data_IF_005637587793
#
_entry.id   IF_005637587793
#
_cell.length_a   1.000
_cell.length_b   1.000
_cell.length_c   1.000
_cell.angle_alpha   90.00
_cell.angle_beta   90.00
_cell.angle_gamma   90.00
#
_symmetry.space_group_name_H-M   'P 1'
#
loop_
_entity.id
_entity.type
_entity.pdbx_description
1 polymer ?
#
# COMPACT_ATOMS: atom_id res chain seq x y z
N UNK A 1 -29.75 -3.54 -27.46
CA UNK A 1 -30.05 -4.60 -26.06
C UNK A 1 -28.30 -5.08 -25.55
N UNK A 2 -28.17 -4.46 -24.28
CA UNK A 2 -26.81 -4.82 -23.89
C UNK A 2 -26.47 -6.65 -23.82
N UNK A 3 -25.50 -7.10 -24.24
CA UNK A 3 -26.01 -9.16 -23.98
C UNK A 3 -25.95 -9.43 -22.65
N UNK A 4 -26.75 -10.09 -22.23
CA UNK A 4 -27.08 -10.73 -20.69
C UNK A 4 -25.52 -10.84 -20.19
N UNK A 5 -25.41 -10.52 -19.58
CA UNK A 5 -24.12 -10.64 -17.74
C UNK A 5 -24.02 -12.69 -18.25
N UNK A 6 -22.59 -12.94 -17.68
CA UNK A 6 -22.66 -14.39 -18.03
C UNK A 6 -22.61 -14.59 -16.38
N UNK A 7 -22.70 -15.65 -15.60
CA UNK A 7 -21.99 -16.07 -14.42
C UNK A 7 -20.82 -16.16 -14.37
N UNK A 8 -20.10 -14.81 -13.32
CA UNK A 8 -18.93 -14.66 -13.37
C UNK A 8 -18.23 -13.67 -13.68
N UNK A 9 -18.83 -12.96 -14.81
CA UNK A 9 -18.42 -11.50 -15.16
C UNK A 9 -18.18 -10.36 -14.14
N UNK A 10 -17.78 -9.29 -14.19
CA UNK A 10 -17.84 -8.26 -13.51
C UNK A 10 -18.47 -7.47 -14.08
N UNK A 11 -19.42 -6.60 -12.97
CA UNK A 11 -20.18 -5.90 -13.10
C UNK A 11 -19.71 -4.31 -14.12
N UNK A 12 -20.53 -3.89 -15.13
CA UNK A 12 -20.60 -2.80 -16.04
C UNK A 12 -20.02 -1.89 -15.83
N UNK A 13 -18.72 -1.09 -15.91
CA UNK A 13 -17.92 0.17 -15.54
C UNK A 13 -18.60 0.95 -15.57
N UNK A 14 -18.60 1.95 -14.56
CA UNK A 14 -19.33 3.21 -14.38
C UNK A 14 -18.35 4.42 -15.22
N UNK A 15 -18.81 5.37 -15.49
CA UNK A 15 -18.16 6.49 -16.13
C UNK A 15 -17.08 7.11 -15.35
N UNK A 16 -15.81 6.64 -16.01
CA UNK A 16 -14.89 7.04 -15.45
C UNK A 16 -14.24 9.01 -15.52
N UNK A 17 -13.28 9.32 -15.10
CA UNK A 17 -12.95 10.32 -14.97
C UNK A 17 -11.46 11.42 -16.11
N UNK A 18 -10.95 9.78 -16.28
CA UNK A 18 -9.74 10.09 -17.27
C UNK A 18 -9.03 8.70 -18.16
N UNK A 19 -9.22 9.06 -19.69
CA UNK A 19 -8.98 7.53 -20.87
C UNK A 19 -7.66 7.55 -20.51
N UNK A 20 -7.35 6.44 -19.29
CA UNK A 20 -6.34 4.91 -19.56
C UNK A 20 -5.67 5.02 -20.26
N UNK A 21 -5.85 4.68 -22.12
CA UNK A 21 -5.73 4.73 -23.27
C UNK A 21 -4.60 6.04 -23.05
N UNK A 22 -4.86 6.67 -23.22
CA UNK A 22 -4.20 8.23 -23.61
C UNK A 22 -2.77 8.46 -22.56
N UNK A 23 -3.56 8.34 -21.15
CA UNK A 23 -2.22 8.05 -20.72
C UNK A 23 -1.10 7.18 -20.41
N UNK A 24 -1.90 5.80 -21.06
CA UNK A 24 -0.82 4.71 -21.47
C UNK A 24 0.09 4.95 -22.52
N UNK A 25 -0.53 5.55 -23.71
CA UNK A 25 0.55 6.47 -24.69
C UNK A 25 1.16 7.62 -24.84
N UNK A 26 0.92 8.08 -23.51
CA UNK A 26 2.02 9.38 -22.90
C UNK A 26 3.23 8.60 -22.35
N UNK A 27 2.98 7.27 -21.66
CA UNK A 27 4.11 6.37 -21.11
C UNK A 27 5.36 5.72 -22.31
N UNK A 28 4.36 5.09 -23.17
CA UNK A 28 5.22 4.58 -24.08
C UNK A 28 5.63 5.62 -24.56
N UNK A 29 5.59 6.91 -25.10
CA UNK A 29 6.32 7.67 -25.71
C UNK A 29 7.55 8.31 -24.70
N UNK A 30 7.18 8.68 -23.31
CA UNK A 30 8.40 8.68 -22.24
C UNK A 30 9.23 7.48 -22.81
N UNK A 31 9.09 6.36 -22.53
CA UNK A 31 10.26 5.41 -22.36
C UNK A 31 10.89 4.94 -23.78
N UNK A 32 9.95 5.55 -24.69
CA UNK A 32 10.93 5.65 -26.10
C UNK A 32 11.41 6.62 -26.34
N UNK A 33 11.38 7.91 -25.69
CA UNK A 33 12.42 9.11 -25.71
C UNK A 33 13.66 8.48 -24.94
N UNK A 34 13.32 7.94 -23.46
CA UNK A 34 14.35 7.03 -22.47
C UNK A 34 14.83 6.47 -23.34
N UNK A 35 14.80 5.19 -24.03
CA UNK A 35 15.53 4.34 -24.91
C UNK A 35 16.32 4.87 -26.26
N UNK A 36 15.76 6.23 -26.85
CA UNK A 36 16.55 6.89 -27.59
C UNK A 36 18.00 7.31 -26.85
N UNK A 37 17.28 8.14 -25.92
CA UNK A 37 18.25 9.16 -25.14
C UNK A 37 19.72 8.08 -24.60
N UNK A 38 18.99 6.62 -24.02
CA UNK A 38 20.28 5.84 -23.26
C UNK A 38 20.98 4.98 -24.82
N UNK A 39 20.54 4.67 -25.34
CA UNK A 39 21.07 3.75 -26.47
C UNK A 39 21.31 3.79 -27.87
N UNK A 40 20.80 5.28 -28.36
CA UNK A 40 21.21 6.02 -29.47
C UNK A 40 19.79 6.27 -30.90
N UNK A 41 18.97 4.98 -30.78
CA UNK A 41 17.95 4.63 -31.61
C UNK A 41 16.59 3.84 -30.39
N UNK A 42 15.65 4.21 -31.39
CA UNK A 42 14.74 3.41 -31.27
C UNK A 42 14.42 1.85 -30.98
N UNK A 43 13.82 1.26 -30.02
CA UNK A 43 13.88 -0.29 -30.31
C UNK A 43 13.32 -0.15 -32.07
N UNK A 44 14.19 -1.04 -32.69
CA UNK A 44 13.74 -1.80 -34.44
C UNK A 44 13.68 -2.96 -34.18
N UNK A 45 12.97 -3.60 -35.30
CA UNK A 45 12.04 -5.02 -35.58
C UNK A 45 14.14 -5.27 -36.70
N UNK A 46 14.05 -6.57 -36.73
CA UNK A 46 14.95 -6.97 -37.03
C UNK A 46 16.63 -6.57 -36.70
N UNK A 47 16.68 -6.10 -35.59
CA UNK A 47 17.85 -5.84 -34.70
C UNK A 47 18.78 -6.95 -34.22
N UNK A 48 18.56 -8.29 -34.15
CA UNK A 48 19.18 -9.50 -33.73
C UNK A 48 18.69 -9.74 -32.32
N UNK A 49 18.30 -9.55 -31.37
CA UNK A 49 17.54 -9.90 -30.83
C UNK A 49 16.63 -10.64 -31.05
N UNK A 50 16.20 -11.58 -29.64
CA UNK A 50 15.11 -12.12 -29.57
C UNK A 50 13.93 -11.58 -28.84
N UNK A 51 13.02 -10.85 -29.47
CA UNK A 51 12.14 -9.44 -28.50
C UNK A 51 11.39 -10.87 -28.20
N UNK A 52 10.93 -12.57 -27.93
CA UNK A 52 10.04 -13.27 -27.60
C UNK A 52 10.35 -13.44 -25.93
N UNK A 53 11.70 -13.73 -26.03
CA UNK A 53 12.53 -13.78 -24.84
C UNK A 53 12.63 -12.46 -23.82
N UNK A 54 12.87 -11.34 -24.74
CA UNK A 54 13.48 -10.41 -23.84
C UNK A 54 11.81 -9.47 -23.04
N UNK A 55 10.59 -10.04 -24.08
CA UNK A 55 9.15 -9.88 -23.36
C UNK A 55 9.00 -10.60 -22.57
N UNK A 56 9.52 -11.86 -22.53
CA UNK A 56 8.78 -13.25 -21.43
C UNK A 56 9.91 -12.45 -19.95
N UNK A 57 11.13 -12.22 -20.18
CA UNK A 57 12.20 -11.98 -19.02
C UNK A 57 11.50 -11.03 -18.03
N UNK A 58 10.54 -9.53 -19.55
CA UNK A 58 10.08 -8.62 -18.46
C UNK A 58 8.84 -8.85 -17.61
N UNK A 59 7.88 -9.89 -18.38
CA UNK A 59 6.66 -10.44 -18.05
C UNK A 59 6.88 -10.70 -16.50
N UNK A 60 7.99 -11.68 -16.51
CA UNK A 60 8.24 -12.45 -15.15
C UNK A 60 8.94 -11.48 -14.17
N UNK A 61 9.52 -10.57 -14.61
CA UNK A 61 10.12 -9.30 -13.48
C UNK A 61 8.57 -8.40 -13.44
N UNK A 62 7.75 -8.03 -14.20
CA UNK A 62 6.80 -7.72 -13.51
C UNK A 62 5.91 -8.31 -12.49
N UNK A 63 5.61 -10.16 -13.17
CA UNK A 63 4.91 -10.89 -12.29
C UNK A 63 5.70 -11.06 -10.66
N UNK A 64 7.14 -10.81 -10.59
CA UNK A 64 7.45 -10.49 -9.07
C UNK A 64 7.68 -9.24 -8.52
N UNK A 65 7.28 -7.79 -8.95
CA UNK A 65 6.75 -6.67 -8.35
C UNK A 65 5.35 -7.33 -7.83
N UNK A 66 4.49 -7.83 -9.10
CA UNK A 66 2.64 -7.63 -8.47
C UNK A 66 2.91 -8.70 -6.87
N UNK A 67 3.50 -10.40 -7.14
CA UNK A 67 3.66 -10.67 -6.06
C UNK A 67 4.46 -10.19 -4.68
N UNK A 68 5.25 -9.27 -4.88
CA UNK A 68 5.82 -8.40 -4.06
C UNK A 68 4.81 -7.48 -2.92
N UNK A 69 3.77 -6.53 -4.19
CA UNK A 69 3.19 -5.73 -3.39
C UNK A 69 1.93 -6.58 -2.97
N UNK A 70 1.19 -7.70 -2.86
CA UNK A 70 0.49 -8.95 -2.91
C UNK A 70 0.76 -8.88 -1.40
N UNK A 71 2.11 -9.62 -1.03
CA UNK A 71 2.94 -9.94 -0.04
C UNK A 71 3.08 -8.68 1.19
N UNK A 72 3.58 -7.80 0.58
CA UNK A 72 3.77 -6.78 1.98
C UNK A 72 2.03 -5.65 2.33
N UNK A 73 1.21 -6.01 1.26
CA UNK A 73 -0.36 -6.13 1.05
C UNK A 73 -0.86 -6.23 2.46
N UNK A 74 -0.96 -8.03 2.35
CA UNK A 74 -1.01 -8.63 3.74
C UNK A 74 -0.35 -8.66 4.52
N UNK A 75 1.13 -8.71 4.70
CA UNK A 75 1.59 -8.29 5.72
C UNK A 75 1.12 -7.50 6.73
N UNK A 76 0.90 -6.00 5.58
CA UNK A 76 0.18 -4.96 6.63
C UNK A 76 -0.66 -5.12 7.29
N UNK A 77 -1.71 -5.51 6.30
CA UNK A 77 -3.06 -5.99 6.82
C UNK A 77 -3.51 -7.18 8.02
N UNK A 78 -2.20 -8.11 8.38
CA UNK A 78 -2.00 -8.77 9.40
C UNK A 78 -1.72 -8.14 10.59
N UNK A 79 -0.73 -7.12 10.20
CA UNK A 79 0.12 -5.89 11.59
C UNK A 79 -1.65 -5.86 12.18
N UNK A 80 -2.30 -4.74 10.99
CA UNK A 80 -3.15 -3.97 10.98
C UNK A 80 -4.34 -4.90 12.40
N UNK A 81 -4.38 -6.02 11.53
CA UNK A 81 -4.91 -7.38 12.75
C UNK A 81 -5.25 -7.69 13.39
N UNK A 82 -3.84 -7.43 14.01
CA UNK A 82 -3.19 -8.11 15.18
C UNK A 82 -3.32 -6.69 16.16
N UNK A 83 -2.79 -5.78 15.66
CA UNK A 83 -2.65 -4.66 16.16
C UNK A 83 -4.20 -4.28 17.13
N UNK A 84 -5.59 -4.36 16.15
CA UNK A 84 -7.02 -4.05 16.48
C UNK A 84 -7.40 -4.94 17.23
N UNK A 85 -6.97 -6.47 17.04
CA UNK A 85 -7.45 -7.50 18.30
C UNK A 85 -6.60 -7.04 19.61
N UNK A 86 -5.45 -6.94 19.80
CA UNK A 86 -4.75 -6.71 21.26
C UNK A 86 -5.66 -5.42 21.51
N UNK A 87 -6.01 -4.55 20.93
CA UNK A 87 -7.02 -3.41 21.23
C UNK A 87 -7.80 -3.83 22.04
N UNK A 88 -9.05 -4.47 21.43
CA UNK A 88 -9.94 -5.14 21.51
C UNK A 88 -10.24 -5.76 22.70
N UNK A 89 -9.35 -7.07 22.96
CA UNK A 89 -8.78 -7.62 24.36
C UNK A 89 -8.70 -7.36 25.64
N UNK A 90 -8.58 -5.79 25.47
CA UNK A 90 -8.07 -5.34 26.56
C UNK A 90 -6.87 -5.35 27.62
N UNK A 91 -6.01 -6.09 27.01
CA UNK A 91 -4.90 -6.73 28.07
C UNK A 91 -4.24 -5.20 27.44
N UNK A 92 -4.51 -4.78 28.83
CA UNK A 92 -4.11 -3.33 29.52
C UNK A 92 -2.70 -2.92 29.33
N UNK A 93 -2.75 -1.83 28.16
CA UNK A 93 -1.38 -0.87 27.98
C UNK A 93 -2.20 0.38 27.57
N UNK A 94 -1.41 1.72 28.11
CA UNK A 94 -1.87 2.99 27.88
C UNK A 94 -2.15 3.01 26.08
N UNK A 95 -3.10 3.48 25.80
CA UNK A 95 -3.66 3.32 24.05
C UNK A 95 -2.79 4.32 23.53
N UNK A 96 -1.74 3.50 22.79
CA UNK A 96 -0.10 3.55 22.37
C UNK A 96 -0.54 4.98 21.40
N UNK A 97 -1.50 5.59 21.08
CA UNK A 97 -2.20 6.87 19.98
C UNK A 97 -1.67 7.91 21.24
N UNK A 98 -2.31 7.96 22.09
CA UNK A 98 -2.83 9.18 23.25
C UNK A 98 -2.02 8.67 24.43
N UNK A 99 -1.53 7.57 24.91
CA UNK A 99 -0.71 7.37 26.18
C UNK A 99 -1.86 7.22 27.36
N UNK A 100 -3.22 7.38 28.00
CA UNK A 100 -3.64 7.51 28.50
C UNK A 100 -4.76 5.82 28.86
N UNK A 101 -5.09 5.53 29.99
CA UNK A 101 -5.86 4.68 30.68
C UNK A 101 -7.30 4.97 30.33
N UNK A 102 -7.83 4.06 29.45
CA UNK A 102 -9.56 4.60 29.36
C UNK A 102 -9.92 5.74 28.05
N UNK A 103 -10.64 5.33 27.14
CA UNK A 103 -11.01 4.78 26.45
C UNK A 103 -10.85 5.72 25.04
N UNK A 104 -9.82 6.05 24.31
CA UNK A 104 -9.44 6.75 23.40
C UNK A 104 -9.83 6.60 22.16
N UNK A 105 -10.62 7.55 21.69
CA UNK A 105 -11.58 8.09 20.45
C UNK A 105 -11.23 6.94 19.19
N UNK A 106 -10.13 6.62 19.45
CA UNK A 106 -9.60 4.78 18.45
C UNK A 106 -10.20 4.20 19.01
N UNK A 107 -10.01 3.87 20.25
CA UNK A 107 -10.86 2.42 20.66
C UNK A 107 -12.71 2.43 20.33
N UNK A 108 -13.00 3.81 20.37
CA UNK A 108 -14.75 3.52 20.91
C UNK A 108 -15.03 3.97 18.77
N UNK A 109 -14.17 4.06 18.23
CA UNK A 109 -14.56 4.36 16.75
C UNK A 109 -14.39 2.53 15.96
N UNK A 110 -13.13 2.28 16.57
CA UNK A 110 -13.00 0.47 16.22
C UNK A 110 -14.03 -0.92 16.77
N UNK A 111 -14.36 -0.32 18.33
CA UNK A 111 -14.98 -0.90 18.67
C UNK A 111 -16.75 -0.63 18.71
N UNK A 112 -16.88 0.39 18.16
CA UNK A 112 -18.19 0.99 18.05
C UNK A 112 -19.16 1.17 19.38
N UNK A 113 -18.39 0.66 20.59
CA UNK A 113 -18.56 1.22 21.80
C UNK A 113 -18.82 2.75 22.22
N UNK A 114 -20.21 3.65 21.68
CA UNK A 114 -20.55 4.80 21.60
C UNK A 114 -20.53 5.02 23.09
N UNK A 115 -19.70 6.09 23.56
CA UNK A 115 -19.01 6.49 24.85
C UNK A 115 -19.88 7.31 25.15
N UNK A 116 -20.22 7.51 26.50
CA UNK A 116 -20.86 8.76 27.32
C UNK A 116 -20.28 9.99 26.97
N UNK A 117 -20.46 10.95 26.97
CA UNK A 117 -19.88 12.13 26.32
C UNK A 117 -18.74 12.94 27.57
N UNK A 118 -17.49 13.27 27.45
CA UNK A 118 -17.09 14.10 28.18
C UNK A 118 -15.31 13.72 27.70
N UNK A 119 -14.84 13.50 26.35
CA UNK A 119 -13.25 13.48 26.30
C UNK A 119 -12.96 14.41 25.73
N UNK A 120 -11.28 14.80 25.61
CA UNK A 120 -10.72 15.96 24.94
C UNK A 120 -10.33 15.99 23.97
N UNK A 121 -10.79 17.11 22.91
CA UNK A 121 -9.82 17.15 21.38
C UNK A 121 -9.27 16.78 20.97
N UNK A 122 -8.49 15.71 21.25
CA UNK A 122 -7.14 15.83 20.97
C UNK A 122 -6.89 14.56 19.70
N UNK A 123 -7.67 13.75 19.59
CA UNK A 123 -7.78 12.31 18.90
C UNK A 123 -8.28 12.62 17.46
N UNK A 124 -8.89 13.25 17.11
CA UNK A 124 -9.72 13.43 16.00
C UNK A 124 -8.43 13.45 14.66
N UNK A 125 -7.45 14.45 14.65
CA UNK A 125 -6.55 14.49 13.62
C UNK A 125 -5.81 13.22 13.40
N UNK A 126 -5.18 11.93 14.00
CA UNK A 126 -4.85 11.07 13.44
C UNK A 126 -5.60 9.99 13.27
N UNK A 127 -7.09 9.97 13.51
CA UNK A 127 -7.67 9.42 12.72
C UNK A 127 -8.63 9.31 11.84
N UNK A 128 -8.64 10.45 11.42
CA UNK A 128 -9.07 11.45 10.01
C UNK A 128 -8.14 10.96 9.20
N UNK A 129 -6.44 11.38 9.44
CA UNK A 129 -5.37 11.05 8.62
C UNK A 129 -5.46 9.82 8.26
N UNK A 130 -5.44 8.50 9.38
CA UNK A 130 -5.59 7.35 9.07
C UNK A 130 -6.75 6.59 8.11
N UNK A 131 -7.54 7.16 8.38
CA UNK A 131 -9.00 6.95 6.99
C UNK A 131 -8.59 7.51 5.83
N UNK A 132 -7.99 8.67 5.66
CA UNK A 132 -7.81 9.27 4.15
C UNK A 132 -6.88 8.32 3.52
N UNK A 133 -5.58 7.68 5.18
CA UNK A 133 -4.53 7.26 4.04
C UNK A 133 -5.58 5.40 3.67
N UNK A 134 -6.44 5.15 4.88
CA UNK A 134 -6.84 3.95 4.16
C UNK A 134 -8.00 4.04 3.11
N UNK A 135 -8.32 4.99 2.99
CA UNK A 135 -9.54 5.23 1.36
C UNK A 135 -8.68 5.27 0.32
N UNK A 136 -7.41 5.90 0.45
CA UNK A 136 -6.37 6.37 -0.45
C UNK A 136 -5.73 4.84 -1.41
N UNK A 137 -5.36 4.00 -0.05
CA UNK A 137 -5.24 2.75 -0.28
C UNK A 137 -5.89 1.95 -0.92
N UNK A 138 -7.61 1.84 -0.33
CA UNK A 138 -9.11 1.16 -1.27
C UNK A 138 -9.44 1.42 -2.29
N UNK A 139 -8.52 2.97 -2.80
CA UNK A 139 -8.85 3.60 -4.48
C UNK A 139 -7.74 3.79 -5.17
N UNK A 140 -6.26 2.85 -4.62
CA UNK A 140 -5.48 2.40 -5.53
C UNK A 140 -4.68 3.52 -5.86
N UNK A 141 -4.80 4.78 -5.31
CA UNK A 141 -3.67 5.56 -5.45
C UNK A 141 -2.65 5.78 -4.65
N UNK A 142 -1.61 4.57 -5.56
CA UNK A 142 -0.78 4.44 -5.07
C UNK A 142 0.68 5.18 -5.27
N UNK A 143 0.31 6.16 -6.18
CA UNK A 143 1.40 7.05 -6.37
C UNK A 143 1.08 8.10 -7.54
N UNK A 144 1.28 9.99 -7.19
CA UNK A 144 1.58 11.00 -7.04
C UNK A 144 3.03 11.41 -7.29
N UNK A 145 3.64 11.19 -8.35
CA UNK A 145 5.16 11.02 -8.40
C UNK A 145 6.21 12.37 -8.02
N UNK A 146 5.40 13.13 -6.98
CA UNK A 146 5.81 13.91 -5.79
C UNK A 146 5.80 14.18 -4.78
N UNK A 147 5.14 13.09 -4.17
CA UNK A 147 4.52 12.55 -2.97
C UNK A 147 5.67 11.68 -2.28
N UNK A 148 5.78 10.94 -0.71
CA UNK A 148 6.68 10.11 0.20
C UNK A 148 5.61 8.69 -0.34
N UNK A 149 6.15 7.72 -1.22
CA UNK A 149 5.57 6.61 -1.28
C UNK A 149 4.31 6.06 0.38
N UNK A 150 3.42 5.68 0.08
CA UNK A 150 2.55 5.11 1.03
C UNK A 150 2.89 4.74 2.21
N UNK A 151 4.47 3.81 2.01
CA UNK A 151 5.21 3.31 3.47
C UNK A 151 6.10 4.86 3.99
N UNK A 152 6.60 5.68 3.48
CA UNK A 152 6.99 7.41 3.97
C UNK A 152 6.00 7.96 4.76
N UNK A 153 4.54 8.03 3.87
CA UNK A 153 3.48 8.46 4.37
C UNK A 153 3.34 8.03 5.91
N UNK A 154 3.18 6.76 6.04
CA UNK A 154 3.00 5.85 7.22
C UNK A 154 3.93 6.13 8.24
N UNK A 155 5.30 6.25 7.69
CA UNK A 155 6.22 6.88 8.75
C UNK A 155 6.29 8.27 9.11
N UNK A 156 5.92 8.69 8.26
CA UNK A 156 5.85 10.40 8.63
C UNK A 156 4.71 10.77 9.78
N UNK A 157 3.57 10.00 9.51
CA UNK A 157 2.32 10.19 10.38
C UNK A 157 2.77 9.48 11.44
N UNK A 158 3.47 8.46 11.83
CA UNK A 158 4.15 7.96 12.91
C UNK A 158 4.81 8.76 13.57
N UNK A 159 6.16 9.52 12.64
CA UNK A 159 6.97 10.73 12.96
C UNK A 159 5.99 11.70 14.04
N UNK A 160 4.73 12.36 13.19
CA UNK A 160 4.31 13.37 13.79
C UNK A 160 3.43 13.35 14.68
N UNK A 161 2.84 11.96 15.15
CA UNK A 161 1.89 11.47 16.08
C UNK A 161 3.23 11.24 17.30
N UNK A 162 4.64 11.03 17.26
CA UNK A 162 5.40 10.20 18.19
C UNK A 162 5.47 9.09 18.33
N UNK A 163 4.60 8.11 17.45
CA UNK A 163 4.64 6.98 17.29
C UNK A 163 5.43 6.29 17.48
N UNK A 164 6.21 5.79 18.32
CA UNK A 164 7.69 5.02 18.80
C UNK A 164 7.35 3.75 17.47
N UNK A 165 7.66 3.62 16.11
CA UNK A 165 7.63 2.42 15.63
C UNK A 165 8.32 1.26 16.27
N UNK A 166 7.55 0.24 17.23
CA UNK A 166 8.29 -1.25 17.56
C UNK A 166 8.26 -1.57 16.32
N UNK A 167 9.21 -1.68 15.45
CA UNK A 167 9.35 -2.72 14.48
C UNK A 167 9.75 -4.10 15.01
N UNK A 168 9.49 -4.95 15.18
CA UNK A 168 10.61 -6.22 15.91
C UNK A 168 12.29 -6.00 15.34
N UNK A 169 12.55 -5.92 16.19
CA UNK A 169 14.08 -6.04 15.67
C UNK A 169 14.45 -7.58 14.98
N UNK A 170 15.14 -7.61 13.54
CA UNK A 170 14.83 -8.99 12.83
C UNK A 170 15.70 -9.54 14.19
N UNK A 171 15.45 -11.32 14.13
CA UNK A 171 15.50 -11.85 14.73
C UNK A 171 17.40 -12.28 14.75
N UNK A 172 18.09 -12.34 15.54
CA UNK A 172 19.53 -12.14 15.33
C UNK A 172 19.92 -13.70 14.71
N UNK A 173 20.32 -13.77 13.41
CA UNK A 173 20.67 -14.82 12.62
C UNK A 173 21.63 -15.94 13.33
N UNK A 174 20.88 -17.21 13.40
CA UNK A 174 21.77 -18.08 13.97
C UNK A 174 23.08 -18.30 13.64
N UNK A 175 24.06 -17.80 14.08
CA UNK A 175 25.35 -17.73 14.18
C UNK A 175 25.89 -18.96 13.89
N UNK A 176 26.46 -19.43 12.64
CA UNK A 176 26.74 -20.86 12.18
C UNK A 176 27.92 -21.57 13.20
N UNK A 177 27.69 -22.34 13.70
CA UNK A 177 28.64 -22.66 14.26
C UNK A 177 29.73 -23.96 13.37
N UNK A 178 31.07 -23.73 13.65
CA UNK A 178 32.18 -24.06 12.04
C UNK A 178 31.97 -25.76 12.71
N UNK A 179 32.13 -26.04 11.53
CA UNK A 179 32.41 -27.80 11.45
C UNK A 179 33.27 -28.52 11.70
N UNK A 180 33.28 -29.41 12.69
CA UNK A 180 34.54 -29.44 13.39
C UNK A 180 35.01 -30.62 11.97
#
# INVERSE_FOLDING_TARGET
>A
MPAPLRDGDQPLPTPGQQSVQDALIERIQDRRALGIQRYGSPLMTFNGRNAVQDATEEALDLASYLMQIELETNATRDTISAALKEHRADKHGDCFTCQTAAPCTTRQILTRQTAPASAPETCDGLINDLRSLSAELAAGCYWTGSEPHIGGRIDELLKRHAVRAFLPTPDPTPKEQPSS
#
